data_IF_150874338743
#
_entry.id   IF_150874338743
#
_cell.length_a   1.000
_cell.length_b   1.000
_cell.length_c   1.000
_cell.angle_alpha   90.00
_cell.angle_beta   90.00
_cell.angle_gamma   90.00
#
_symmetry.space_group_name_H-M   'P 1'
#
loop_
_entity.id
_entity.type
_entity.pdbx_description
1 polymer ?
#
# COMPACT_ATOMS: atom_id res chain seq x y z
N UNK A 1 17.20 27.04 -47.00
CA UNK A 1 16.27 26.14 -46.01
C UNK A 1 16.95 26.45 -44.80
N UNK A 2 15.82 27.65 -44.23
CA UNK A 2 16.17 28.20 -42.63
C UNK A 2 14.86 27.85 -41.54
N UNK A 3 14.00 27.19 -42.29
CA UNK A 3 12.30 27.12 -41.81
C UNK A 3 12.60 26.00 -41.19
N UNK A 4 13.12 24.41 -41.37
CA UNK A 4 12.92 23.65 -40.73
C UNK A 4 13.69 23.83 -39.12
N UNK A 5 14.80 24.45 -38.70
CA UNK A 5 15.27 24.54 -37.62
C UNK A 5 14.13 25.40 -36.14
N UNK A 6 13.65 26.13 -37.00
CA UNK A 6 12.80 26.54 -35.47
C UNK A 6 11.73 26.14 -34.96
N UNK A 7 11.07 25.16 -35.91
CA UNK A 7 9.68 23.97 -35.68
C UNK A 7 10.52 23.34 -34.46
N UNK A 8 11.43 22.51 -34.35
CA UNK A 8 11.90 21.82 -33.15
C UNK A 8 12.34 22.55 -31.62
N UNK A 9 12.76 23.73 -31.52
CA UNK A 9 12.37 24.56 -30.68
C UNK A 9 10.97 24.79 -29.56
N UNK A 10 10.09 25.39 -30.72
CA UNK A 10 9.04 25.40 -30.40
C UNK A 10 8.15 24.22 -29.64
N UNK A 11 8.45 22.93 -30.03
CA UNK A 11 7.57 21.75 -29.99
C UNK A 11 8.49 21.32 -28.48
N UNK A 12 9.85 21.46 -28.35
CA UNK A 12 10.09 21.06 -27.35
C UNK A 12 9.54 22.28 -25.74
N UNK A 13 9.79 23.45 -26.32
CA UNK A 13 9.31 24.55 -25.37
C UNK A 13 7.83 23.87 -24.58
N UNK A 14 7.08 23.63 -25.82
CA UNK A 14 5.57 23.53 -25.47
C UNK A 14 5.62 22.61 -24.54
N UNK A 15 6.15 21.39 -25.00
CA UNK A 15 6.60 19.80 -23.98
C UNK A 15 6.33 20.57 -22.64
N UNK A 16 7.68 21.31 -22.23
CA UNK A 16 8.26 22.00 -21.25
C UNK A 16 7.15 22.62 -20.18
N UNK A 17 6.56 23.56 -21.02
CA UNK A 17 5.36 24.06 -20.32
C UNK A 17 4.51 23.83 -19.80
N UNK A 18 3.87 22.42 -20.99
CA UNK A 18 2.64 21.12 -20.18
C UNK A 18 3.38 20.40 -18.62
N UNK A 19 4.62 20.04 -18.79
CA UNK A 19 4.98 19.20 -17.71
C UNK A 19 5.25 20.27 -16.40
N UNK A 20 5.78 21.43 -16.52
CA UNK A 20 5.52 22.33 -15.65
C UNK A 20 4.06 23.09 -14.63
N UNK A 21 3.28 23.25 -15.90
CA UNK A 21 1.81 23.52 -15.65
C UNK A 21 1.21 22.19 -14.87
N UNK A 22 1.30 21.01 -15.48
CA UNK A 22 0.69 19.80 -15.10
C UNK A 22 1.63 19.41 -13.46
N UNK A 23 2.51 19.45 -13.39
CA UNK A 23 3.06 19.41 -11.83
C UNK A 23 2.75 20.27 -11.10
N UNK A 24 2.66 21.82 -11.04
CA UNK A 24 1.91 22.57 -10.46
C UNK A 24 0.40 22.01 -10.40
N UNK A 25 -0.35 21.83 -11.08
CA UNK A 25 -1.63 21.70 -10.77
C UNK A 25 -1.66 19.95 -9.59
N UNK A 26 -0.73 19.18 -9.60
CA UNK A 26 -0.71 18.52 -9.17
C UNK A 26 -0.27 18.73 -7.36
N UNK A 27 0.95 19.56 -7.44
CA UNK A 27 1.68 20.21 -5.72
C UNK A 27 0.72 20.98 -5.58
N UNK A 28 -0.59 22.17 -5.94
CA UNK A 28 -1.53 22.43 -5.56
C UNK A 28 -2.63 21.77 -4.92
N UNK A 29 -2.83 20.50 -5.52
CA UNK A 29 -4.11 19.64 -5.51
C UNK A 29 -3.65 18.96 -4.41
N UNK A 30 -2.54 18.56 -4.20
CA UNK A 30 -1.94 17.56 -2.83
C UNK A 30 -2.02 18.72 -1.63
N UNK A 31 -0.96 20.10 -2.10
CA UNK A 31 -1.48 21.34 -0.65
C UNK A 31 -2.75 21.68 -0.55
N UNK A 32 -3.22 21.35 -1.19
CA UNK A 32 -5.06 21.63 -1.11
C UNK A 32 -5.80 20.45 -0.62
N UNK A 33 -5.41 19.08 -0.48
CA UNK A 33 -5.89 18.26 -0.05
C UNK A 33 -6.09 18.01 1.42
N UNK A 34 -4.66 18.78 2.36
CA UNK A 34 -4.50 19.43 3.20
C UNK A 34 -5.70 19.98 4.42
N UNK A 35 -6.44 21.27 3.25
CA UNK A 35 -7.57 21.88 3.52
C UNK A 35 -8.56 20.41 3.54
N UNK A 36 -8.65 20.11 2.66
CA UNK A 36 -10.10 19.29 2.92
C UNK A 36 -10.21 17.87 2.68
N UNK A 37 -9.70 16.98 3.72
CA UNK A 37 -9.61 15.74 4.30
C UNK A 37 -10.76 14.66 4.16
N UNK A 38 -11.96 15.41 4.12
CA UNK A 38 -13.57 15.03 3.63
C UNK A 38 -13.58 14.46 2.31
N UNK A 39 -12.55 14.92 1.63
CA UNK A 39 -12.13 14.63 -0.02
C UNK A 39 -11.94 12.54 0.10
N UNK A 40 -11.00 12.98 0.85
CA UNK A 40 -10.38 11.55 0.97
C UNK A 40 -11.64 10.60 0.81
N UNK A 41 -11.63 9.31 0.87
CA UNK A 41 -12.55 8.03 1.23
C UNK A 41 -11.77 7.33 2.44
N UNK A 42 -12.04 8.22 3.39
CA UNK A 42 -11.31 8.13 4.55
C UNK A 42 -11.25 6.05 5.03
N UNK A 43 -12.80 5.61 4.81
CA UNK A 43 -12.81 4.32 5.56
C UNK A 43 -12.46 3.31 4.36
N UNK A 44 -11.98 3.65 2.99
CA UNK A 44 -11.36 3.30 2.54
C UNK A 44 -9.29 3.04 2.89
N UNK A 45 -9.06 3.92 3.45
CA UNK A 45 -7.34 4.46 3.48
C UNK A 45 -7.51 3.89 5.24
N UNK A 46 -8.28 3.55 5.89
CA UNK A 46 -8.19 3.39 7.24
C UNK A 46 -7.06 2.36 7.83
N UNK A 47 -7.07 1.31 6.77
CA UNK A 47 -6.29 0.21 6.64
C UNK A 47 -5.57 0.13 5.60
N UNK A 48 -3.96 0.24 5.98
CA UNK A 48 -2.71 -0.09 5.01
C UNK A 48 -3.09 -1.66 4.71
N UNK A 49 -2.17 -1.71 3.24
CA UNK A 49 -2.65 -2.77 2.69
C UNK A 49 -1.29 -4.17 3.45
N UNK A 50 0.29 -3.47 4.54
CA UNK A 50 1.02 -4.06 5.10
C UNK A 50 0.00 -4.80 6.82
N UNK A 51 -0.81 -3.16 7.32
CA UNK A 51 -1.06 -4.03 8.22
C UNK A 51 -2.50 -5.19 8.10
N UNK A 52 -3.31 -5.24 6.70
CA UNK A 52 -4.15 -6.56 6.20
C UNK A 52 -2.97 -7.53 6.07
N UNK A 53 -1.88 -7.57 5.49
CA UNK A 53 -1.26 -8.47 5.14
C UNK A 53 -0.81 -9.02 6.62
N UNK A 54 -0.30 -8.29 7.82
CA UNK A 54 -0.08 -8.69 8.90
C UNK A 54 -0.81 -9.48 9.89
N UNK A 55 -2.36 -9.02 9.88
CA UNK A 55 -3.49 -9.38 10.31
C UNK A 55 -3.66 -10.61 9.39
N UNK A 56 -3.77 -11.01 8.64
CA UNK A 56 -3.97 -12.17 7.89
C UNK A 56 -3.05 -13.23 8.20
N UNK A 57 -1.68 -12.61 8.19
CA UNK A 57 -0.77 -13.67 8.89
C UNK A 57 -1.08 -14.26 10.50
N UNK A 58 -1.81 -13.11 11.23
CA UNK A 58 -2.31 -13.83 12.02
C UNK A 58 -3.54 -14.47 12.52
N UNK A 59 -4.70 -14.46 11.69
CA UNK A 59 -5.61 -14.89 11.79
C UNK A 59 -5.55 -16.30 10.79
N UNK A 60 -4.44 -16.39 10.09
CA UNK A 60 -4.66 -17.72 9.48
C UNK A 60 -3.07 -18.42 9.79
N UNK A 61 -3.77 -19.95 9.81
CA UNK A 61 -2.88 -20.92 10.20
C UNK A 61 -1.90 -22.15 9.65
N UNK A 62 -2.14 -22.85 9.90
CA UNK A 62 -2.18 -23.97 8.64
C UNK A 62 -3.21 -24.68 8.33
N UNK A 63 -4.71 -24.39 8.73
CA UNK A 63 -5.87 -24.57 8.85
C UNK A 63 -5.72 -24.21 7.44
N UNK A 64 -6.80 -24.74 6.53
CA UNK A 64 -7.52 -23.87 5.59
C UNK A 64 -8.90 -23.62 5.51
N UNK A 65 -9.13 -22.51 5.63
CA UNK A 65 -10.54 -21.47 6.13
C UNK A 65 -10.72 -20.98 4.53
N UNK A 66 -12.26 -20.80 4.67
CA UNK A 66 -12.91 -20.45 3.61
C UNK A 66 -12.54 -18.58 3.56
N UNK A 67 -12.85 -17.93 2.34
CA UNK A 67 -12.80 -16.69 2.53
C UNK A 67 -13.66 -15.96 3.35
N UNK A 68 -14.82 -16.61 3.67
CA UNK A 68 -15.90 -16.00 4.63
C UNK A 68 -15.30 -16.08 5.80
N UNK A 69 -14.79 -17.02 6.21
CA UNK A 69 -14.79 -17.25 8.00
C UNK A 69 -12.85 -16.46 8.21
N UNK A 70 -12.18 -16.19 7.35
CA UNK A 70 -11.40 -15.43 6.90
C UNK A 70 -11.66 -14.02 7.32
N UNK A 71 -12.99 -13.28 6.92
CA UNK A 71 -13.36 -11.87 6.88
C UNK A 71 -14.12 -12.23 8.84
N UNK A 72 -14.65 -13.11 8.88
CA UNK A 72 -15.61 -12.80 10.16
C UNK A 72 -14.28 -12.71 11.44
N UNK A 73 -13.38 -13.90 10.95
CA UNK A 73 -11.95 -13.89 12.20
C UNK A 73 -11.69 -12.26 12.13
N UNK A 74 -11.33 -11.57 11.06
CA UNK A 74 -10.83 -10.37 11.05
C UNK A 74 -11.41 -8.98 11.69
N UNK A 75 -13.26 -9.60 11.43
CA UNK A 75 -14.20 -8.78 11.66
C UNK A 75 -14.41 -8.55 13.77
N UNK A 76 -13.87 -9.89 14.02
CA UNK A 76 -13.53 -9.84 15.68
C UNK A 76 -12.62 -9.65 15.88
N UNK A 77 -11.70 -9.61 15.35
CA UNK A 77 -10.30 -8.31 15.51
C UNK A 77 -10.55 -6.86 15.28
N UNK A 78 -11.55 -6.36 15.16
CA UNK A 78 -11.73 -5.52 14.71
C UNK A 78 -11.86 -4.72 13.32
N UNK A 79 -11.42 -5.27 12.67
CA UNK A 79 -11.27 -4.85 11.22
C UNK A 79 -12.25 -4.68 10.47
N UNK A 80 -12.96 -3.29 9.93
CA UNK A 80 -14.11 -3.56 8.95
C UNK A 80 -13.46 -3.98 7.61
N UNK A 81 -14.15 -5.26 7.35
CA UNK A 81 -13.94 -5.58 6.43
C UNK A 81 -15.13 -4.82 5.08
N UNK A 82 -15.75 -4.64 5.49
CA UNK A 82 -16.93 -4.24 4.33
C UNK A 82 -15.99 -3.59 3.43
N UNK A 83 -15.08 -2.49 3.80
CA UNK A 83 -14.25 -1.81 2.77
C UNK A 83 -12.61 -1.95 2.17
N UNK A 84 -11.86 -2.99 2.70
CA UNK A 84 -11.37 -3.83 2.12
C UNK A 84 -11.33 -5.08 2.06
N UNK A 85 -12.69 -5.80 1.63
CA UNK A 85 -12.79 -7.12 1.12
C UNK A 85 -11.98 -7.23 -0.29
N UNK A 86 -11.91 -6.83 -0.71
CA UNK A 86 -11.32 -6.76 -2.14
C UNK A 86 -9.80 -6.80 -2.01
N UNK A 87 -9.20 -5.90 -1.16
CA UNK A 87 -7.88 -6.05 -1.11
C UNK A 87 -7.27 -7.31 -0.49
N UNK A 88 -8.11 -7.73 0.48
CA UNK A 88 -7.85 -8.89 1.32
C UNK A 88 -7.76 -10.16 0.42
N UNK A 89 -8.41 -10.25 -0.56
CA UNK A 89 -8.93 -11.41 -1.73
C UNK A 89 -7.25 -11.36 -2.56
N UNK A 90 -7.31 -9.98 -2.90
CA UNK A 90 -5.74 -9.75 -4.09
C UNK A 90 -5.07 -10.15 -3.06
N UNK A 91 -4.53 -10.04 -1.82
CA UNK A 91 -3.60 -10.31 -0.98
C UNK A 91 -3.44 -11.66 -0.52
N UNK A 92 -4.74 -12.61 -0.57
CA UNK A 92 -4.30 -14.03 -0.43
C UNK A 92 -4.26 -14.89 -1.88
N UNK A 93 -4.41 -14.08 -2.49
CA UNK A 93 -4.49 -14.46 -4.36
C UNK A 93 -2.62 -14.02 -4.41
N UNK A 94 -1.94 -13.80 -3.37
CA UNK A 94 -0.51 -13.72 -3.30
C UNK A 94 0.03 -12.29 -4.46
N UNK A 95 -0.62 -11.21 -4.23
CA UNK A 95 -0.16 -9.72 -4.80
C UNK A 95 0.09 -9.30 -3.51
N UNK A 96 1.11 -9.36 -3.16
CA UNK A 96 1.92 -8.73 -1.98
C UNK A 96 1.51 -7.01 -2.18
N UNK A 97 1.72 -6.50 -0.89
CA UNK A 97 1.44 -4.88 -0.73
C UNK A 97 2.45 -4.37 -1.57
N UNK A 98 2.12 -3.25 -2.32
CA UNK A 98 3.20 -2.65 -2.86
C UNK A 98 4.08 -1.76 -2.20
N UNK A 99 5.40 -1.56 -2.43
CA UNK A 99 6.80 -1.00 -1.35
C UNK A 99 6.95 -2.39 -0.78
N UNK A 100 7.05 -3.84 -0.59
CA UNK A 100 6.91 -4.41 0.41
C UNK A 100 8.57 -4.95 -0.49
N UNK A 101 8.16 -5.27 -2.04
CA UNK A 101 9.62 -5.17 -2.78
C UNK A 101 9.58 -4.80 -3.78
N UNK A 102 10.22 -4.77 -4.41
CA UNK A 102 10.66 -3.35 -5.72
C UNK A 102 10.09 -3.67 -6.57
N UNK A 103 9.38 -2.90 -7.04
CA UNK A 103 8.70 -3.32 -8.65
C UNK A 103 9.91 -3.37 -10.10
N UNK A 104 9.62 -4.08 -11.07
CA UNK A 104 10.62 -4.20 -12.08
C UNK A 104 11.63 -2.43 -12.41
N UNK A 105 10.64 -1.89 -12.28
CA UNK A 105 11.25 -0.43 -12.98
C UNK A 105 11.89 0.43 -11.54
N UNK A 106 11.57 0.41 -10.12
CA UNK A 106 12.19 0.56 -8.90
C UNK A 106 13.87 -0.40 -9.31
N UNK A 107 13.60 -1.67 -9.96
CA UNK A 107 15.41 -2.47 -10.23
C UNK A 107 16.20 -1.87 -11.04
N UNK A 108 15.45 -0.66 -11.88
CA UNK A 108 16.27 0.03 -12.64
C UNK A 108 16.73 1.09 -11.97
N UNK A 109 16.34 1.44 -11.05
CA UNK A 109 17.19 2.72 -10.22
C UNK A 109 17.88 2.01 -9.04
N UNK A 110 17.94 0.80 -8.50
CA UNK A 110 18.31 0.52 -7.28
C UNK A 110 19.90 0.08 -8.23
N UNK A 111 20.81 0.52 -6.95
CA UNK A 111 22.30 0.18 -7.52
C UNK A 111 22.32 -1.19 -7.38
N UNK A 112 23.60 -2.27 -8.14
CA UNK A 112 23.51 -3.64 -8.00
C UNK A 112 23.94 -4.05 -7.09
N UNK A 113 24.51 -3.76 -5.82
CA UNK A 113 24.28 -3.92 -4.20
C UNK A 113 23.22 -4.05 -3.86
N UNK A 114 22.37 -3.13 -4.08
CA UNK A 114 21.02 -3.15 -3.12
C UNK A 114 20.01 -3.82 -4.10
N UNK A 115 19.89 -4.88 -5.42
CA UNK A 115 19.56 -5.50 -5.49
C UNK A 115 19.37 -6.85 -5.66
N UNK A 116 20.74 -7.20 -5.17
CA UNK A 116 21.29 -8.93 -4.54
C UNK A 116 20.42 -8.67 -3.41
N UNK A 117 19.71 -8.50 -2.85
CA UNK A 117 19.06 -8.44 -1.54
C UNK A 117 18.53 -9.75 -0.89
N UNK A 118 19.24 -10.46 -0.02
CA UNK A 118 18.98 -11.77 0.41
C UNK A 118 17.78 -11.49 1.31
N UNK A 119 17.24 -10.58 1.96
CA UNK A 119 16.10 -10.71 2.24
C UNK A 119 14.51 -10.80 1.17
N UNK A 120 14.66 -9.93 -0.15
CA UNK A 120 14.04 -10.20 -0.60
C UNK A 120 13.90 -11.39 -2.00
N UNK A 121 14.98 -12.16 -2.02
CA UNK A 121 14.78 -13.18 -2.72
C UNK A 121 14.20 -14.31 -1.72
N UNK A 122 14.73 -14.27 0.02
CA UNK A 122 14.21 -15.34 1.16
C UNK A 122 12.42 -15.23 0.66
N UNK A 123 11.91 -14.24 0.97
CA UNK A 123 10.67 -12.97 0.42
C UNK A 123 9.58 -13.74 -0.86
N UNK A 124 10.73 -13.75 -1.89
CA UNK A 124 10.21 -14.55 -3.52
C UNK A 124 10.13 -15.87 -3.37
N UNK A 125 10.79 -16.88 -2.64
CA UNK A 125 11.32 -18.18 -3.02
C UNK A 125 10.12 -18.73 -2.71
N UNK A 126 8.77 -18.27 -1.98
CA UNK A 126 7.55 -19.52 -1.66
C UNK A 126 6.42 -18.08 -1.50
N UNK A 127 5.27 -19.02 -2.07
CA UNK A 127 4.02 -17.99 -1.94
C UNK A 127 4.17 -18.16 -0.79
N UNK A 128 3.25 -17.37 0.27
CA UNK A 128 2.99 -16.69 1.42
C UNK A 128 1.44 -17.52 1.58
N UNK A 129 0.87 -16.93 0.85
CA UNK A 129 -0.45 -17.83 0.73
C UNK A 129 -0.44 -19.21 -0.15
N UNK A 130 -1.63 -20.59 0.14
CA UNK A 130 -2.04 -21.34 -1.26
C UNK A 130 -3.58 -21.36 -1.03
N UNK A 131 -3.76 -21.51 -1.80
CA UNK A 131 -5.30 -21.46 -2.33
C UNK A 131 -5.66 -23.17 -2.96
N UNK A 132 -6.48 -23.61 -1.97
CA UNK A 132 -6.82 -24.95 -2.06
C UNK A 132 -8.35 -24.88 -3.29
N UNK A 133 -8.51 -26.49 -3.67
CA UNK A 133 -9.46 -26.83 -5.12
C UNK A 133 -10.53 -26.59 -4.47
N UNK A 134 -10.76 -26.21 -2.87
CA UNK A 134 -11.86 -26.45 -2.25
C UNK A 134 -12.51 -24.39 -2.14
N UNK A 135 -11.66 -24.24 -2.88
CA UNK A 135 -11.89 -22.18 -2.41
C UNK A 135 -11.35 -21.70 -1.16
N UNK A 136 -10.62 -22.76 -0.32
CA UNK A 136 -9.79 -22.29 0.85
C UNK A 136 -8.40 -22.03 1.00
N UNK A 137 -8.06 -20.90 1.85
CA UNK A 137 -6.48 -20.40 1.86
C UNK A 137 -6.34 -20.86 2.89
N UNK A 138 -4.95 -21.18 2.72
CA UNK A 138 -3.93 -21.19 4.15
C UNK A 138 -2.66 -20.82 4.22
N UNK A 139 -1.78 -20.69 5.29
CA UNK A 139 -0.61 -19.65 5.28
C UNK A 139 0.01 -20.50 5.18
N UNK A 140 1.27 -20.70 4.31
CA UNK A 140 2.39 -21.14 4.38
C UNK A 140 3.52 -20.78 5.63
N UNK A 141 3.16 -21.43 6.90
CA UNK A 141 4.18 -20.98 8.46
C UNK A 141 5.32 -21.03 8.06
N UNK A 142 5.93 -21.61 7.60
CA UNK A 142 7.44 -21.45 7.83
C UNK A 142 8.05 -20.17 6.91
N UNK A 143 7.06 -20.21 6.08
CA UNK A 143 7.64 -18.50 4.69
C UNK A 143 6.79 -17.39 5.30
N UNK A 144 6.02 -17.62 6.37
CA UNK A 144 5.31 -16.49 6.90
C UNK A 144 6.60 -15.94 8.22
N UNK A 145 7.36 -16.73 8.86
CA UNK A 145 8.34 -16.06 9.68
C UNK A 145 9.15 -15.24 8.93
N UNK A 146 9.63 -15.73 7.95
CA UNK A 146 10.38 -14.65 7.11
C UNK A 146 9.73 -13.23 6.85
N UNK A 147 8.78 -13.22 6.31
CA UNK A 147 8.07 -12.19 5.68
C UNK A 147 7.66 -11.29 6.79
N UNK A 148 7.31 -11.60 8.09
CA UNK A 148 7.16 -11.34 9.57
C UNK A 148 8.54 -10.71 10.16
N UNK A 149 9.48 -11.57 9.84
CA UNK A 149 10.27 -10.66 10.73
C UNK A 149 11.05 -9.60 9.51
N UNK A 150 10.76 -9.59 8.19
CA UNK A 150 10.85 -8.30 7.44
C UNK A 150 10.31 -7.09 7.57
N UNK A 151 9.00 -7.37 7.22
CA UNK A 151 8.13 -6.75 8.26
C UNK A 151 8.34 -5.60 9.51
N UNK A 152 9.12 -6.52 10.25
CA UNK A 152 9.24 -5.70 11.69
C UNK A 152 10.50 -5.65 11.63
N UNK A 153 11.15 -5.28 10.51
CA UNK A 153 12.62 -4.75 10.33
C UNK A 153 12.14 -3.38 9.58
N UNK A 154 10.90 -3.62 8.73
CA UNK A 154 10.53 -2.41 7.84
C UNK A 154 9.98 -1.60 8.86
N UNK A 155 8.58 -1.94 9.61
CA UNK A 155 8.22 -1.13 10.74
C UNK A 155 8.92 -0.66 11.66
N UNK A 156 10.16 -1.24 11.90
CA UNK A 156 11.00 -0.19 13.05
C UNK A 156 11.76 0.59 12.27
N UNK A 157 12.02 1.08 11.06
CA UNK A 157 13.26 1.75 10.60
C UNK A 157 11.78 3.01 9.52
N UNK A 158 10.86 2.62 9.77
CA UNK A 158 9.67 3.41 9.32
C UNK A 158 8.92 4.36 10.70
N UNK A 159 8.87 5.91 10.31
CA UNK A 159 8.09 6.62 10.94
C UNK A 159 7.04 6.28 10.97
N UNK A 160 6.14 5.20 10.15
CA UNK A 160 4.63 5.45 9.81
C UNK A 160 4.28 4.55 10.56
N UNK A 161 3.47 4.18 11.23
CA UNK A 161 2.55 3.02 11.90
C UNK A 161 2.17 2.15 10.83
N UNK A 162 3.15 1.45 10.23
CA UNK A 162 2.46 0.29 9.15
C UNK A 162 1.94 -0.56 9.84
N UNK A 163 1.73 -1.22 10.98
CA UNK A 163 1.47 -2.87 11.35
C UNK A 163 0.15 -1.50 12.64
N UNK A 164 -0.42 -0.57 12.39
CA UNK A 164 -1.99 -0.41 13.21
C UNK A 164 -2.32 0.70 12.19
N UNK A 165 -4.40 0.12 12.14
CA UNK A 165 -4.87 0.94 11.58
C UNK A 165 -4.68 2.51 11.88
N UNK A 166 -5.07 3.09 10.63
CA UNK A 166 -4.31 4.77 10.74
C UNK A 166 -5.50 5.53 11.40
N UNK A 167 -4.69 5.88 12.60
CA UNK A 167 -5.59 6.87 13.97
C UNK A 167 -6.09 8.12 13.08
N UNK A 168 -7.43 8.28 11.90
CA UNK A 168 -7.76 9.22 11.67
C UNK A 168 -8.39 10.23 12.70
N UNK A 169 -7.04 10.79 13.84
CA UNK A 169 -7.61 12.13 14.73
C UNK A 169 -7.43 13.22 14.24
N UNK A 170 -8.18 13.84 12.99
CA UNK A 170 -8.69 14.54 12.47
C UNK A 170 -9.08 15.46 13.53
N UNK A 171 -8.63 16.72 14.75
CA UNK A 171 -8.96 16.87 15.59
C UNK A 171 -10.07 18.06 14.71
N UNK A 172 -11.50 17.50 14.97
CA UNK A 172 -12.28 18.79 14.52
C UNK A 172 -11.90 19.88 16.06
N UNK A 173 -12.21 20.87 15.34
CA UNK A 173 -12.46 22.35 16.22
C UNK A 173 -13.43 22.20 16.76
N UNK A 174 -13.60 21.64 17.97
CA UNK A 174 -14.68 21.68 18.86
C UNK A 174 -14.62 23.32 19.84
N UNK A 175 -14.86 24.21 18.68
CA UNK A 175 -15.19 25.55 19.76
C UNK A 175 -16.24 25.90 18.64
N UNK A 176 -17.18 25.06 19.78
CA UNK A 176 -18.59 25.59 19.93
C UNK A 176 -18.86 26.20 21.52
N UNK A 177 -17.69 27.53 21.54
CA UNK A 177 -18.37 28.15 22.59
C UNK A 177 -19.14 28.70 22.36
N UNK A 178 -20.05 28.20 23.54
CA UNK A 178 -22.02 28.62 23.51
C UNK A 178 -21.76 30.16 24.18
N UNK A 179 -22.17 30.53 23.69
CA UNK A 179 -22.78 31.99 24.05
C UNK A 179 -23.29 31.65 25.44
N UNK A 180 -22.46 32.42 26.94
CA UNK A 180 -23.34 32.47 27.77
C UNK A 180 -23.21 34.13 28.30
#
# INVERSE_FOLDING_TARGET
DISSTHNSALTSVSKHTNFSAKTGRVACGLASLALYSQILDVPQQQYSDFFLLWELMQVLGAETLSFEEILQLLERQGVNTSTCKFRILEILSGKLPAGLLPTEEDFMLLAEESRQNPDWEAILAEPLFFEDVSLGYRLNIEHSFVVREYLGLLASSSQQKLLEPTTIAWDVPTDRDEFT
#
